data_IF_063578598660
#
_entry.id   IF_063578598660
#
_cell.length_a   1.000
_cell.length_b   1.000
_cell.length_c   1.000
_cell.angle_alpha   90.00
_cell.angle_beta   90.00
_cell.angle_gamma   90.00
#
_symmetry.space_group_name_H-M   'P 1'
#
loop_
_entity.id
_entity.type
_entity.pdbx_description
1 polymer ?
#
# COMPACT_ATOMS: atom_id res chain seq x y z
N UNK A 1 1.94 -13.82 -51.93
CA UNK A 1 0.85 -13.20 -51.26
C UNK A 1 0.68 -14.53 -50.52
N UNK A 2 1.24 -14.56 -49.16
CA UNK A 2 1.16 -15.58 -48.07
C UNK A 2 1.17 -15.11 -46.65
N UNK A 3 0.17 -14.66 -45.79
CA UNK A 3 0.38 -13.97 -44.73
C UNK A 3 0.96 -15.37 -43.81
N UNK A 4 2.06 -15.29 -43.03
CA UNK A 4 2.11 -15.59 -41.81
C UNK A 4 1.13 -14.75 -40.60
N UNK A 5 0.40 -15.79 -40.31
CA UNK A 5 -0.18 -15.41 -38.98
C UNK A 5 0.68 -15.94 -38.00
N UNK A 6 1.67 -14.44 -37.46
CA UNK A 6 2.15 -14.84 -35.73
C UNK A 6 1.51 -15.29 -34.91
N UNK A 7 1.27 -16.65 -34.20
CA UNK A 7 1.07 -17.11 -33.48
C UNK A 7 1.98 -16.68 -32.04
N UNK A 8 1.27 -15.42 -31.40
CA UNK A 8 1.66 -14.79 -30.38
C UNK A 8 1.58 -15.69 -29.31
N UNK A 9 2.71 -16.14 -28.71
CA UNK A 9 2.78 -17.35 -27.83
C UNK A 9 2.81 -16.25 -26.44
N UNK A 10 1.45 -17.03 -25.79
CA UNK A 10 1.60 -16.33 -24.41
C UNK A 10 1.82 -17.50 -23.43
N UNK A 11 2.86 -17.07 -22.77
CA UNK A 11 3.38 -17.52 -21.54
C UNK A 11 2.71 -18.09 -20.82
N UNK A 12 2.54 -19.64 -20.45
CA UNK A 12 1.66 -20.44 -18.94
C UNK A 12 1.67 -20.15 -17.65
N UNK A 13 2.41 -18.97 -17.46
CA UNK A 13 2.52 -18.43 -16.53
C UNK A 13 1.55 -16.85 -15.71
N UNK A 14 0.60 -16.69 -16.51
CA UNK A 14 -0.24 -15.04 -16.54
C UNK A 14 -1.78 -15.51 -16.21
N UNK A 15 -1.94 -17.23 -16.08
CA UNK A 15 -3.32 -17.18 -15.62
C UNK A 15 -3.97 -17.05 -14.22
N UNK A 16 -4.80 -16.05 -13.75
CA UNK A 16 -5.53 -15.86 -12.19
C UNK A 16 -6.40 -17.07 -12.68
N UNK A 17 -6.80 -17.50 -10.85
CA UNK A 17 -8.11 -18.80 -10.79
C UNK A 17 -9.23 -17.81 -11.22
N UNK A 18 -9.29 -16.43 -11.17
CA UNK A 18 -10.44 -15.99 -11.50
C UNK A 18 -10.47 -15.77 -12.87
N UNK A 19 -9.41 -16.09 -13.75
CA UNK A 19 -9.50 -15.58 -15.44
C UNK A 19 -10.12 -17.11 -15.72
N UNK A 20 -9.60 -18.40 -15.23
CA UNK A 20 -10.07 -20.16 -15.26
C UNK A 20 -11.92 -20.03 -15.06
N UNK A 21 -11.74 -19.10 -13.46
CA UNK A 21 -12.98 -19.22 -13.54
C UNK A 21 -14.34 -18.81 -14.44
N UNK A 22 -13.77 -17.17 -14.74
CA UNK A 22 -14.54 -17.02 -15.89
C UNK A 22 -14.96 -17.80 -17.15
N UNK A 23 -13.54 -18.27 -17.24
CA UNK A 23 -13.75 -18.80 -18.82
C UNK A 23 -14.99 -20.54 -18.53
N UNK A 24 -14.79 -21.16 -17.60
CA UNK A 24 -15.60 -22.05 -16.62
C UNK A 24 -17.20 -21.25 -17.14
N UNK A 25 -17.40 -19.83 -16.63
CA UNK A 25 -18.46 -19.54 -17.13
C UNK A 25 -18.96 -20.00 -18.63
N UNK A 26 -18.05 -18.78 -19.19
CA UNK A 26 -18.45 -19.08 -20.77
C UNK A 26 -18.48 -20.41 -21.31
N UNK A 27 -17.74 -21.36 -20.98
CA UNK A 27 -17.79 -22.99 -21.37
C UNK A 27 -19.14 -23.38 -21.02
N UNK A 28 -19.55 -23.29 -19.69
CA UNK A 28 -21.11 -23.97 -19.20
C UNK A 28 -21.64 -23.16 -20.03
N UNK A 29 -21.95 -21.78 -20.38
CA UNK A 29 -22.93 -21.29 -21.18
C UNK A 29 -22.89 -21.64 -23.14
N UNK A 30 -21.68 -22.10 -23.28
CA UNK A 30 -21.68 -23.07 -24.69
C UNK A 30 -21.66 -24.07 -25.09
N UNK A 31 -21.77 -24.75 -23.55
CA UNK A 31 -21.78 -26.63 -23.84
C UNK A 31 -23.16 -27.42 -23.82
N UNK A 32 -23.83 -28.12 -24.66
CA UNK A 32 -25.10 -28.47 -25.25
C UNK A 32 -25.77 -29.51 -24.39
N UNK A 33 -24.90 -30.68 -23.84
CA UNK A 33 -25.29 -31.72 -23.33
C UNK A 33 -25.15 -31.28 -21.30
N UNK A 34 -26.18 -31.87 -20.86
CA UNK A 34 -26.72 -32.41 -19.29
C UNK A 34 -25.67 -32.81 -18.83
N UNK A 35 -24.80 -33.63 -19.10
CA UNK A 35 -23.23 -34.49 -19.25
C UNK A 35 -22.10 -33.38 -18.91
N UNK A 36 -21.82 -32.54 -19.98
CA UNK A 36 -20.49 -31.54 -19.82
C UNK A 36 -20.73 -30.69 -18.90
N UNK A 37 -22.00 -30.16 -18.64
CA UNK A 37 -22.74 -28.66 -17.96
C UNK A 37 -22.06 -29.55 -16.51
N UNK A 38 -22.70 -30.61 -16.35
CA UNK A 38 -22.46 -30.72 -14.82
C UNK A 38 -20.73 -31.64 -14.77
N UNK A 39 -19.74 -31.72 -15.39
CA UNK A 39 -18.34 -31.68 -15.36
C UNK A 39 -17.38 -30.46 -15.60
N UNK A 40 -18.40 -29.20 -15.85
CA UNK A 40 -17.78 -28.01 -16.21
C UNK A 40 -18.11 -27.64 -14.15
N UNK A 41 -19.15 -27.40 -13.96
CA UNK A 41 -19.48 -27.52 -12.23
C UNK A 41 -19.12 -28.01 -11.23
N UNK A 42 -18.36 -29.49 -11.92
CA UNK A 42 -17.30 -30.17 -10.94
C UNK A 42 -16.24 -29.48 -10.84
N UNK A 43 -15.61 -29.22 -11.79
CA UNK A 43 -14.40 -28.88 -12.02
C UNK A 43 -14.23 -27.11 -11.39
N UNK A 44 -15.34 -26.23 -11.32
CA UNK A 44 -15.47 -25.19 -10.67
C UNK A 44 -15.52 -25.07 -9.50
N UNK A 45 -16.18 -25.86 -8.87
CA UNK A 45 -16.35 -26.27 -7.51
C UNK A 45 -14.97 -27.09 -6.63
N UNK A 46 -14.34 -27.84 -7.86
CA UNK A 46 -12.84 -28.31 -7.08
C UNK A 46 -11.87 -26.64 -6.88
N UNK A 47 -11.99 -25.71 -8.38
CA UNK A 47 -11.34 -24.75 -8.14
C UNK A 47 -11.59 -24.03 -6.98
N UNK A 48 -12.84 -23.48 -7.06
CA UNK A 48 -13.19 -22.56 -5.57
C UNK A 48 -12.89 -23.46 -4.07
N UNK A 49 -12.34 -24.39 -4.73
CA UNK A 49 -12.33 -25.36 -2.93
C UNK A 49 -11.15 -25.51 -2.69
N UNK A 50 -9.52 -25.08 -3.51
CA UNK A 50 -8.07 -24.87 -3.68
C UNK A 50 -8.20 -23.90 -2.33
N UNK A 51 -7.62 -24.08 -1.09
CA UNK A 51 -7.26 -23.14 -0.31
C UNK A 51 -6.23 -22.36 -0.98
N UNK A 52 -6.40 -21.19 -1.34
CA UNK A 52 -4.85 -19.76 -2.34
C UNK A 52 -6.10 -19.00 -3.09
N UNK A 53 -7.24 -19.38 -3.41
CA UNK A 53 -7.62 -18.74 -4.37
C UNK A 53 -8.67 -16.69 -3.75
N UNK A 54 -7.98 -17.07 -3.12
CA UNK A 54 -7.68 -15.57 -1.87
C UNK A 54 -6.62 -15.89 -2.04
N UNK A 55 -5.64 -14.84 -3.20
CA UNK A 55 -4.18 -14.71 -3.41
C UNK A 55 -4.36 -13.45 -2.55
N UNK A 56 -4.18 -13.80 -1.11
CA UNK A 56 -3.17 -12.89 -0.36
C UNK A 56 -2.85 -11.77 -1.04
N UNK A 57 -3.12 -10.87 -0.93
CA UNK A 57 -2.63 -9.58 -1.55
C UNK A 57 -0.93 -9.10 -0.76
N UNK A 58 -0.18 -9.85 -1.12
CA UNK A 58 1.48 -9.72 -0.40
C UNK A 58 1.80 -8.60 -0.72
N UNK A 59 2.17 -7.72 0.04
CA UNK A 59 2.69 -6.07 0.09
C UNK A 59 4.10 -6.01 -0.57
N UNK A 60 4.08 -5.72 -2.04
CA UNK A 60 5.32 -6.01 -2.99
C UNK A 60 5.68 -5.07 -3.25
N UNK A 61 7.00 -4.61 -2.95
CA UNK A 61 8.29 -3.74 -3.82
C UNK A 61 7.45 -2.96 -4.41
N UNK A 62 6.73 -3.32 -5.18
CA UNK A 62 6.23 -2.11 -5.71
C UNK A 62 5.14 -0.99 -5.09
N UNK A 63 4.29 -2.01 -4.59
CA UNK A 63 3.48 -1.07 -3.34
C UNK A 63 4.30 -0.49 -2.52
N UNK A 64 5.27 -0.52 -2.40
CA UNK A 64 6.52 0.55 -1.70
C UNK A 64 6.93 1.50 -2.37
N UNK A 65 7.03 1.18 -3.78
CA UNK A 65 7.65 2.56 -4.68
C UNK A 65 6.11 3.70 -5.18
N UNK A 66 5.18 2.61 -5.26
CA UNK A 66 4.28 3.47 -5.78
C UNK A 66 3.52 4.63 -4.30
N UNK A 67 3.78 4.10 -3.30
CA UNK A 67 3.43 4.64 -1.83
C UNK A 67 4.56 5.87 -2.09
N UNK A 68 5.95 5.25 -2.24
CA UNK A 68 6.89 6.52 -2.37
C UNK A 68 6.68 7.75 -2.92
N UNK A 69 6.07 7.24 -4.94
CA UNK A 69 6.21 7.81 -5.49
C UNK A 69 4.78 9.10 -4.54
N UNK A 70 3.50 8.56 -4.44
CA UNK A 70 2.42 9.00 -3.88
C UNK A 70 2.76 10.37 -2.73
N UNK A 71 3.41 9.82 -2.06
CA UNK A 71 4.01 10.33 -1.16
C UNK A 71 5.07 11.97 -1.46
N UNK A 72 5.79 11.37 -2.14
CA UNK A 72 6.17 12.84 -2.79
C UNK A 72 5.33 14.00 -3.64
N UNK A 73 4.65 12.97 -4.64
CA UNK A 73 3.30 14.03 -5.61
C UNK A 73 2.59 14.84 -4.51
N UNK A 74 2.16 14.25 -3.08
CA UNK A 74 1.39 15.19 -2.41
C UNK A 74 2.28 16.22 -1.50
N UNK A 75 3.28 15.84 -0.84
CA UNK A 75 3.84 16.17 -0.41
C UNK A 75 4.80 17.78 -0.63
N UNK A 76 5.12 17.73 -2.18
CA UNK A 76 5.54 18.91 -2.73
C UNK A 76 5.37 20.04 -2.73
N UNK A 77 3.84 20.11 -3.02
CA UNK A 77 3.24 21.62 -2.41
C UNK A 77 3.26 22.08 -1.21
N UNK A 78 3.29 21.39 0.13
CA UNK A 78 3.67 21.63 1.06
C UNK A 78 4.62 21.84 1.80
N UNK A 79 5.79 21.25 0.60
CA UNK A 79 6.93 21.57 1.34
C UNK A 79 7.70 22.78 0.97
N UNK A 80 7.06 23.60 -0.04
CA UNK A 80 7.14 25.08 -0.74
C UNK A 80 6.49 26.22 0.17
N UNK A 81 5.45 25.72 0.78
CA UNK A 81 4.60 26.29 2.04
C UNK A 81 5.83 27.07 2.96
N UNK A 82 5.38 27.91 3.78
CA UNK A 82 5.88 28.36 5.09
C UNK A 82 4.65 28.14 5.80
N UNK A 83 3.28 27.59 5.84
CA UNK A 83 2.53 27.53 6.69
C UNK A 83 3.11 26.12 7.47
N UNK A 84 3.22 25.60 6.89
CA UNK A 84 4.26 23.88 7.72
C UNK A 84 4.50 24.59 8.86
N UNK A 85 5.61 25.61 8.69
CA UNK A 85 6.18 25.88 9.70
C UNK A 85 5.17 26.45 11.31
N UNK A 86 3.98 27.19 10.98
CA UNK A 86 3.11 28.07 11.57
C UNK A 86 2.68 26.64 12.12
N UNK A 87 2.12 25.54 11.48
CA UNK A 87 1.91 24.63 11.94
C UNK A 87 2.58 23.63 13.37
N UNK A 88 3.49 23.56 12.83
CA UNK A 88 4.77 22.78 13.38
C UNK A 88 4.46 23.61 14.82
N UNK A 89 4.94 24.81 14.87
CA UNK A 89 4.96 25.68 15.78
C UNK A 89 4.09 25.65 16.94
N UNK A 90 2.28 25.50 16.53
CA UNK A 90 1.59 25.51 16.95
C UNK A 90 1.25 24.12 17.80
N UNK A 91 1.56 23.16 17.29
CA UNK A 91 1.43 21.50 17.78
C UNK A 91 2.44 21.68 18.84
N UNK A 92 3.63 22.38 19.55
CA UNK A 92 4.22 22.37 20.08
C UNK A 92 4.42 23.44 21.53
N UNK A 93 3.24 24.27 21.00
CA UNK A 93 3.14 25.51 21.94
C UNK A 93 2.30 24.99 23.47
N UNK A 94 1.51 24.10 22.86
CA UNK A 94 0.36 23.95 24.09
C UNK A 94 0.98 22.10 24.57
N UNK A 95 1.33 22.39 25.85
CA UNK A 95 1.81 21.15 26.37
C UNK A 95 1.13 20.79 27.79
N UNK A 96 1.29 19.65 28.15
CA UNK A 96 0.55 19.17 29.53
C UNK A 96 1.45 17.87 29.88
N UNK A 97 2.03 18.32 31.02
CA UNK A 97 3.20 17.15 31.48
C UNK A 97 3.85 16.91 30.92
N UNK A 98 4.17 18.17 30.14
CA UNK A 98 5.75 18.37 29.36
C UNK A 98 5.12 17.83 27.59
N UNK A 99 4.13 17.19 27.56
CA UNK A 99 3.94 16.11 26.56
C UNK A 99 2.91 17.17 25.40
N UNK A 100 3.68 17.62 23.99
CA UNK A 100 2.79 18.70 23.27
C UNK A 100 1.47 17.83 22.82
N UNK A 101 0.55 18.41 22.89
CA UNK A 101 -1.03 17.09 23.01
C UNK A 101 -1.49 17.73 21.58
N UNK A 102 -1.24 18.68 21.19
CA UNK A 102 -1.46 18.70 19.28
C UNK A 102 -0.31 17.94 18.67
N UNK A 103 0.55 18.01 19.02
CA UNK A 103 1.38 17.22 18.45
C UNK A 103 1.29 15.63 18.17
N UNK A 104 0.69 14.90 19.37
CA UNK A 104 0.24 13.68 19.44
C UNK A 104 -0.72 13.52 19.10
N UNK A 105 -1.78 14.70 18.54
CA UNK A 105 -3.04 14.29 18.47
C UNK A 105 -3.10 14.03 16.51
N UNK A 106 -2.20 15.17 16.29
CA UNK A 106 -1.62 14.81 14.83
C UNK A 106 -1.09 13.87 14.45
N UNK A 107 -0.30 13.20 14.62
CA UNK A 107 0.51 11.28 15.10
C UNK A 107 -0.93 10.84 14.77
N UNK A 108 -2.17 10.63 16.12
CA UNK A 108 -3.02 9.98 16.25
C UNK A 108 -3.96 10.06 14.65
N UNK A 109 -3.84 11.02 14.24
CA UNK A 109 -4.75 11.56 13.49
C UNK A 109 -4.28 11.25 12.04
N UNK A 110 -3.22 11.21 11.76
CA UNK A 110 -2.10 10.32 10.81
C UNK A 110 -2.45 8.95 10.45
N UNK A 111 -2.10 8.47 11.82
CA UNK A 111 -2.22 6.84 11.48
C UNK A 111 -3.95 6.13 11.39
N UNK A 112 -4.99 7.42 12.31
CA UNK A 112 -6.15 6.62 12.24
C UNK A 112 -6.97 7.26 10.77
N UNK A 113 -6.38 8.28 9.95
CA UNK A 113 -6.66 8.18 8.42
C UNK A 113 -5.98 7.39 7.50
N UNK A 114 -5.14 6.99 7.75
CA UNK A 114 -4.72 5.86 6.96
C UNK A 114 -5.37 4.61 7.47
N UNK A 115 -5.41 4.06 9.17
CA UNK A 115 -5.86 2.95 9.26
C UNK A 115 -7.37 2.82 8.41
N UNK A 116 -7.89 4.00 8.42
CA UNK A 116 -9.22 4.22 7.78
C UNK A 116 -9.21 3.89 6.30
N UNK A 117 -8.29 4.71 5.36
CA UNK A 117 -7.98 4.37 4.12
C UNK A 117 -8.23 3.12 3.96
N UNK A 118 -7.19 1.87 4.28
CA UNK A 118 -7.05 0.79 3.97
C UNK A 118 -7.80 -0.04 5.13
N UNK A 119 -8.66 0.34 6.02
CA UNK A 119 -9.56 -0.97 6.74
C UNK A 119 -11.01 -0.30 7.05
N UNK A 120 -11.30 0.62 6.44
CA UNK A 120 -12.53 0.82 6.75
C UNK A 120 -13.27 0.67 5.75
N UNK A 121 -13.27 0.37 4.59
CA UNK A 121 -13.43 0.12 3.40
C UNK A 121 -13.79 -1.47 3.13
N UNK A 122 -13.25 -2.31 4.07
CA UNK A 122 -13.48 -3.74 3.22
C UNK A 122 -13.33 -4.74 5.05
N UNK A 123 -14.85 -4.64 5.55
CA UNK A 123 -14.86 -6.04 6.15
C UNK A 123 -14.79 -7.51 6.27
N UNK A 124 -13.98 -7.63 4.91
CA UNK A 124 -13.51 -8.85 4.13
C UNK A 124 -12.62 -9.37 4.38
N UNK A 125 -12.31 -10.10 5.52
CA UNK A 125 -11.18 -11.08 6.12
C UNK A 125 -10.39 -11.16 5.53
N UNK A 126 -9.39 -9.80 5.91
CA UNK A 126 -7.72 -10.00 5.68
C UNK A 126 -7.82 -10.68 6.64
N UNK A 127 -6.75 -11.73 6.51
CA UNK A 127 -5.51 -12.50 7.68
C UNK A 127 -4.77 -11.49 7.46
N UNK A 128 -4.90 -10.40 8.56
CA UNK A 128 -3.97 -9.41 8.98
C UNK A 128 -2.86 -10.21 9.69
N UNK A 129 -1.60 -10.39 9.06
CA UNK A 129 -0.26 -10.56 8.97
C UNK A 129 0.00 -9.35 10.10
N UNK A 130 0.19 -9.50 11.61
CA UNK A 130 0.65 -8.34 12.30
C UNK A 130 2.22 -8.25 12.44
N UNK A 131 2.74 -7.49 12.55
CA UNK A 131 4.01 -7.09 13.35
C UNK A 131 4.40 -6.81 14.31
N UNK A 132 5.04 -7.17 15.45
CA UNK A 132 4.83 -7.76 16.55
C UNK A 132 3.30 -8.17 17.47
N UNK A 133 2.39 -9.05 17.05
CA UNK A 133 1.24 -9.27 16.95
C UNK A 133 -0.14 -8.21 16.85
N UNK A 134 0.19 -6.92 16.84
CA UNK A 134 -0.87 -6.18 16.80
C UNK A 134 -1.09 -4.94 15.47
N UNK A 135 0.56 -4.65 15.19
CA UNK A 135 0.12 -3.92 14.04
C UNK A 135 -0.23 -4.36 12.96
N UNK A 136 -0.67 -4.21 11.71
CA UNK A 136 -0.95 -4.66 10.50
C UNK A 136 0.61 -4.26 9.80
N UNK A 137 0.86 -5.32 9.16
CA UNK A 137 2.52 -5.30 8.12
C UNK A 137 2.06 -4.24 6.81
N UNK A 138 1.41 -4.17 6.36
CA UNK A 138 0.77 -2.94 5.39
C UNK A 138 1.27 -1.66 6.25
N UNK A 139 0.07 -1.15 6.49
CA UNK A 139 -0.32 0.15 7.81
C UNK A 139 1.18 0.67 7.90
N UNK A 140 1.79 -0.49 8.64
CA UNK A 140 3.65 -0.09 9.20
C UNK A 140 4.40 0.41 8.00
N UNK A 141 4.22 -0.33 6.82
CA UNK A 141 4.87 -0.32 5.53
C UNK A 141 4.31 0.83 5.09
N UNK A 142 3.18 1.51 4.70
CA UNK A 142 2.97 3.17 4.18
C UNK A 142 3.16 3.77 4.97
N UNK A 143 2.90 3.97 6.71
CA UNK A 143 3.07 4.49 7.49
C UNK A 143 4.83 5.08 7.33
N UNK A 144 5.74 4.12 7.48
CA UNK A 144 7.23 4.04 7.90
C UNK A 144 7.90 4.64 6.44
N UNK A 145 6.95 4.50 5.05
CA UNK A 145 7.86 5.04 4.11
C UNK A 145 7.42 6.57 3.55
N UNK A 146 6.10 7.13 4.09
CA UNK A 146 5.59 8.53 4.29
C UNK A 146 6.46 8.42 5.24
N UNK A 147 6.67 8.31 5.95
CA UNK A 147 7.51 9.25 7.27
C UNK A 147 8.67 9.49 6.47
N UNK A 148 9.33 8.38 6.02
CA UNK A 148 10.59 8.70 5.11
C UNK A 148 11.15 9.63 4.11
N UNK A 149 9.80 9.20 3.53
CA UNK A 149 9.72 10.75 2.27
C UNK A 149 9.87 11.97 2.98
N UNK A 150 8.46 12.00 4.18
CA UNK A 150 8.70 13.23 4.72
C UNK A 150 9.89 13.66 5.62
N UNK A 151 10.57 12.86 6.15
CA UNK A 151 11.70 13.69 6.49
C UNK A 151 13.05 13.73 5.54
N UNK A 152 13.13 12.88 4.65
CA UNK A 152 14.32 12.75 3.82
C UNK A 152 14.12 14.21 2.76
N UNK A 153 12.89 14.66 2.75
CA UNK A 153 12.57 15.92 1.27
C UNK A 153 12.71 16.84 1.81
N UNK A 154 12.22 16.82 3.64
CA UNK A 154 12.20 18.23 4.45
C UNK A 154 13.96 18.12 4.95
N UNK A 155 15.09 17.26 4.69
CA UNK A 155 16.27 16.96 5.10
C UNK A 155 16.77 17.95 3.79
N UNK A 156 16.77 17.48 2.72
CA UNK A 156 16.83 17.38 1.86
C UNK A 156 17.23 18.93 1.38
N UNK A 157 15.85 18.86 1.52
CA UNK A 157 15.59 20.92 1.45
C UNK A 157 16.15 21.83 2.05
N UNK A 158 16.75 21.21 3.40
CA UNK A 158 16.98 22.46 4.36
C UNK A 158 16.13 22.94 5.27
N UNK A 159 14.42 22.37 5.18
CA UNK A 159 13.30 22.84 5.89
C UNK A 159 13.64 22.43 7.36
N UNK A 160 14.33 21.56 7.73
CA UNK A 160 14.61 21.20 9.14
C UNK A 160 15.25 22.36 9.92
N UNK A 161 16.07 22.78 9.48
CA UNK A 161 16.94 23.70 10.18
C UNK A 161 16.46 25.27 10.06
N UNK A 162 15.62 25.72 8.57
CA UNK A 162 14.98 26.73 8.80
C UNK A 162 14.69 27.86 10.09
N UNK A 163 15.06 28.98 10.24
CA UNK A 163 14.41 29.76 11.69
C UNK A 163 15.03 29.09 13.04
N UNK A 164 16.00 28.18 12.84
CA UNK A 164 16.56 27.62 14.44
C UNK A 164 15.35 26.98 14.96
N UNK A 165 14.60 26.11 14.58
CA UNK A 165 13.46 25.46 15.56
C UNK A 165 14.20 24.49 16.39
N UNK A 166 13.25 24.36 17.36
CA UNK A 166 13.56 23.32 18.54
C UNK A 166 13.41 22.00 17.81
N UNK A 167 14.17 20.54 18.82
CA UNK A 167 14.16 19.78 18.42
C UNK A 167 12.75 19.37 18.05
N UNK A 168 12.07 19.64 18.77
CA UNK A 168 10.04 19.03 18.92
C UNK A 168 9.92 19.77 17.44
N UNK A 169 9.78 21.10 17.51
CA UNK A 169 9.32 22.22 15.98
C UNK A 169 9.57 21.07 15.25
N UNK A 170 10.94 20.67 14.81
CA UNK A 170 11.64 19.85 13.87
C UNK A 170 11.15 18.68 13.54
N UNK A 171 10.57 18.25 14.77
CA UNK A 171 9.66 16.45 14.30
C UNK A 171 8.75 17.29 14.08
N UNK A 172 8.05 17.95 15.19
CA UNK A 172 6.23 18.26 14.56
C UNK A 172 6.29 18.74 12.84
N UNK A 173 7.08 19.64 12.11
CA UNK A 173 7.37 20.01 10.65
C UNK A 173 7.51 18.87 9.69
N UNK A 174 7.91 17.52 10.45
CA UNK A 174 8.18 16.86 9.72
C UNK A 174 6.30 16.27 9.87
N UNK A 175 6.07 15.58 11.01
CA UNK A 175 4.50 15.23 10.91
C UNK A 175 3.72 16.11 9.83
N UNK A 176 3.87 17.09 9.77
CA UNK A 176 2.84 18.36 9.12
C UNK A 176 3.17 17.53 7.52
N UNK A 177 4.37 17.70 6.68
CA UNK A 177 4.32 17.18 5.94
C UNK A 177 4.18 15.55 5.51
N UNK A 178 4.03 14.55 6.95
CA UNK A 178 3.64 13.28 6.84
C UNK A 178 2.68 12.55 6.91
N UNK A 179 1.71 14.22 7.19
CA UNK A 179 -0.11 13.81 6.53
C UNK A 179 -0.03 13.75 5.34
N UNK A 180 0.02 14.43 4.44
CA UNK A 180 0.14 14.92 2.84
C UNK A 180 0.83 13.58 2.45
N UNK A 181 2.37 13.31 2.98
CA UNK A 181 2.73 12.12 1.90
C UNK A 181 2.03 10.23 2.38
N UNK A 182 1.52 10.60 3.91
CA UNK A 182 1.19 9.05 3.71
C UNK A 182 -0.32 8.91 3.42
N UNK A 183 -1.26 9.92 2.93
CA UNK A 183 -2.40 10.27 2.15
C UNK A 183 -2.14 9.97 0.89
N UNK A 184 -0.71 10.58 0.08
CA UNK A 184 -0.58 9.82 -0.80
C UNK A 184 0.12 8.68 -1.21
N UNK A 185 1.00 7.90 -0.13
CA UNK A 185 1.34 6.59 0.06
C UNK A 185 0.08 6.00 0.22
N UNK A 186 -0.87 5.95 0.94
CA UNK A 186 -2.16 5.10 1.09
C UNK A 186 -3.07 4.66 -0.02
N UNK A 187 -2.84 5.95 -0.65
CA UNK A 187 -3.88 6.37 -2.16
C UNK A 187 -3.08 5.77 -3.43
N UNK A 188 -1.56 5.46 -3.25
CA UNK A 188 -0.83 4.65 -4.45
C UNK A 188 -0.63 2.97 -4.12
N UNK A 189 -0.53 3.21 -2.91
CA UNK A 189 -0.96 1.70 -2.36
C UNK A 189 -2.15 1.06 -2.66
N UNK A 190 -3.45 1.58 -2.68
CA UNK A 190 -4.87 1.32 -3.10
C UNK A 190 -5.11 1.33 -4.60
N UNK A 191 -4.17 1.62 -5.44
CA UNK A 191 -4.18 1.86 -7.00
C UNK A 191 -3.57 0.24 -7.33
N UNK A 192 -4.94 -0.30 -8.56
CA UNK A 192 -4.86 -1.26 -8.63
C UNK A 192 -3.34 -1.44 -10.14
N UNK A 193 -2.20 -1.86 -9.47
CA UNK A 193 -1.31 -2.10 -10.78
C UNK A 193 -0.97 -4.01 -11.06
N UNK A 194 -1.43 -3.87 -12.38
CA UNK A 194 -0.86 -5.17 -13.04
C UNK A 194 0.30 -5.42 -12.78
N UNK A 195 0.86 -6.24 -12.33
CA UNK A 195 1.86 -7.40 -12.41
C UNK A 195 2.55 -7.77 -11.33
N UNK A 196 2.97 -8.82 -10.82
CA UNK A 196 3.63 -9.77 -9.79
C UNK A 196 4.69 -9.40 -9.54
N UNK A 197 5.28 -8.67 -8.52
CA UNK A 197 6.51 -8.45 -7.88
C UNK A 197 6.63 -9.29 -6.70
N UNK A 198 8.46 -9.63 -6.58
CA UNK A 198 8.72 -10.69 -6.00
C UNK A 198 8.85 -9.78 -4.38
N UNK A 199 8.30 -10.76 -2.73
CA UNK A 199 8.28 -10.82 -1.84
C UNK A 199 9.46 -10.09 -0.92
N UNK A 200 9.68 -9.11 -0.76
CA UNK A 200 10.76 -8.52 0.14
C UNK A 200 11.01 -9.79 1.45
N UNK A 201 10.46 -10.17 2.00
CA UNK A 201 10.41 -11.59 2.99
C UNK A 201 11.77 -12.11 2.64
N UNK A 202 11.00 -12.82 1.43
CA UNK A 202 12.06 -13.60 0.70
C UNK A 202 13.35 -13.01 0.48
N UNK A 203 13.74 -11.70 0.09
CA UNK A 203 14.75 -11.30 -0.10
C UNK A 203 15.88 -11.18 1.26
N UNK A 204 15.33 -11.29 2.23
CA UNK A 204 15.69 -10.70 3.36
C UNK A 204 16.55 -12.16 4.11
N UNK A 205 15.52 -13.13 4.24
CA UNK A 205 16.09 -14.49 4.02
C UNK A 205 17.16 -14.86 3.09
N UNK A 206 17.15 -14.31 1.92
CA UNK A 206 18.25 -14.85 1.41
C UNK A 206 19.49 -14.13 1.39
N UNK A 207 19.35 -13.39 2.36
CA UNK A 207 20.67 -12.21 2.99
C UNK A 207 21.28 -12.06 4.37
N UNK A 208 20.20 -13.64 4.84
CA UNK A 208 20.45 -14.21 6.20
C UNK A 208 21.16 -15.30 5.91
N UNK A 209 21.32 -15.99 4.81
CA UNK A 209 22.09 -16.86 4.66
C UNK A 209 23.26 -17.39 3.82
N UNK A 210 23.98 -16.31 4.17
CA UNK A 210 24.92 -15.82 3.42
C UNK A 210 26.18 -15.21 4.46
#
# INVERSE_FOLDING_TARGET
>A
MSSEGRDSGQSPADYDIGDVLRQLDELEGTVDSSKERQEVRRTRRMLESVPGSDRIRKYTSRDIAEGFVGGIIFSLPLLVEDGVFEIAEWFVEFTVASIPVFFVINVLFIVGLVSGLLYFTDIRNVQVRLLFGFLPKRLAAVLLISLFVAAGTMLMWGRLTAEGPSNFEMLARITVIWAAAALGASLGDILPGESSGTDIADRVAEIGDR
#
